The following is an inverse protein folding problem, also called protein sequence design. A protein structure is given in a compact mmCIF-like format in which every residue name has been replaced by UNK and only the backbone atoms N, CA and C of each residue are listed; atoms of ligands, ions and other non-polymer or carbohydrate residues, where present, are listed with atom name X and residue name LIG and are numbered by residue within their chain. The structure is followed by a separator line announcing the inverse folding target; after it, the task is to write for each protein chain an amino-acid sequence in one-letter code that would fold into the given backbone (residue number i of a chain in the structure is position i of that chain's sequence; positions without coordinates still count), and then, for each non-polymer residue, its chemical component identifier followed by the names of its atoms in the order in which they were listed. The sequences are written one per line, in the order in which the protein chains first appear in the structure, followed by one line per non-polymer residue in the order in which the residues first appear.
data_IF_561680876882
#
_entry.id   IF_561680876882
#
_cell.length_a   1.000
_cell.length_b   1.000
_cell.length_c   1.000
_cell.angle_alpha   90.00
_cell.angle_beta   90.00
_cell.angle_gamma   90.00
#
_symmetry.space_group_name_H-M   'P 1'
#
loop_
_entity.id
_entity.type
_entity.pdbx_description
1 polymer ?
#
# COMPACT_ATOMS: atom_id res chain seq x y z
N UNK A 1 12.89 9.31 1.11
CA UNK A 1 11.45 8.62 1.23
C UNK A 1 11.92 7.11 2.17
N UNK A 2 11.03 6.16 2.63
CA UNK A 2 11.33 4.98 3.37
C UNK A 2 12.57 5.64 4.33
N UNK A 3 12.38 6.66 5.29
CA UNK A 3 13.76 7.74 6.34
C UNK A 3 13.31 5.58 7.80
N UNK A 4 12.62 5.31 7.79
CA UNK A 4 12.41 4.00 8.46
C UNK A 4 14.01 3.42 8.52
N UNK A 5 14.16 2.85 7.21
CA UNK A 5 15.76 2.02 6.93
C UNK A 5 16.79 2.59 7.22
N UNK A 6 16.30 3.57 7.22
CA UNK A 6 18.33 4.59 8.23
C UNK A 6 18.94 3.93 9.19
N UNK A 7 20.04 3.73 9.15
CA UNK A 7 21.09 2.92 10.23
C UNK A 7 20.89 3.54 11.14
N UNK A 8 20.46 3.81 12.57
CA UNK A 8 20.69 4.08 13.82
C UNK A 8 21.90 5.18 13.80
N UNK A 9 23.10 4.79 13.21
CA UNK A 9 23.99 6.13 13.11
C UNK A 9 24.33 6.55 12.50
N UNK A 10 23.34 6.98 11.15
CA UNK A 10 22.98 8.47 10.30
C UNK A 10 21.95 8.91 11.02
N UNK A 11 21.08 8.40 11.42
CA UNK A 11 19.89 8.92 12.32
C UNK A 11 20.48 9.97 13.35
N UNK A 12 20.95 9.48 14.17
CA UNK A 12 21.97 10.15 15.37
C UNK A 12 22.88 11.23 14.59
N UNK A 13 23.49 10.99 13.23
CA UNK A 13 23.95 12.10 12.64
C UNK A 13 23.33 13.31 12.24
N UNK A 14 22.09 12.47 11.36
CA UNK A 14 20.99 13.94 11.08
C UNK A 14 20.18 14.30 12.22
N UNK A 15 20.59 14.10 13.58
CA UNK A 15 20.07 14.66 14.56
C UNK A 15 20.51 16.17 15.21
N UNK A 16 22.42 15.42 15.20
CA UNK A 16 23.59 16.91 15.19
C UNK A 16 23.02 17.57 13.80
N UNK A 17 23.16 17.54 12.91
CA UNK A 17 23.10 17.86 11.24
C UNK A 17 22.00 18.75 11.51
N UNK A 18 20.58 18.54 11.96
CA UNK A 18 19.38 19.55 11.99
C UNK A 18 19.31 20.47 12.88
N UNK A 19 20.13 20.18 14.42
CA UNK A 19 20.15 21.08 15.27
C UNK A 19 21.05 22.29 14.74
N UNK A 20 22.35 21.90 14.75
CA UNK A 20 23.45 22.65 14.86
C UNK A 20 23.87 22.97 13.25
N UNK A 21 22.98 22.58 12.16
CA UNK A 21 23.95 22.47 11.31
C UNK A 21 25.47 21.92 11.10
N UNK A 22 25.78 20.72 11.83
CA UNK A 22 27.40 20.45 11.76
C UNK A 22 27.45 19.21 11.78
N UNK A 23 28.18 18.72 11.05
CA UNK A 23 28.43 17.12 10.96
C UNK A 23 30.15 16.79 11.83
N UNK A 24 29.80 15.67 12.75
CA UNK A 24 31.22 14.67 13.16
C UNK A 24 31.27 14.17 12.55
N UNK A 25 32.29 14.11 11.95
CA UNK A 25 32.70 12.73 11.11
C UNK A 25 34.06 12.68 11.44
N UNK A 26 34.26 11.11 10.95
CA UNK A 26 36.08 10.60 11.06
C UNK A 26 36.15 10.53 9.66
N UNK A 27 37.19 11.55 9.32
CA UNK A 27 37.84 11.10 7.74
C UNK A 27 39.09 11.04 7.99
N UNK A 28 39.10 9.53 7.25
CA UNK A 28 40.27 9.11 6.73
C UNK A 28 41.21 9.50 5.98
N UNK A 29 42.25 10.28 5.96
CA UNK A 29 43.57 11.58 5.37
C UNK A 29 43.71 9.87 4.34
N UNK A 30 43.77 10.28 2.84
CA UNK A 30 44.09 9.24 1.75
C UNK A 30 46.11 9.81 2.14
N UNK A 31 46.51 10.27 2.39
CA UNK A 31 47.74 10.22 1.98
C UNK A 31 48.50 9.84 3.64
N UNK A 32 47.91 9.89 4.44
CA UNK A 32 48.85 9.40 6.54
C UNK A 32 47.75 7.75 6.56
N UNK A 33 46.98 7.84 5.75
CA UNK A 33 45.88 6.78 6.36
C UNK A 33 45.39 6.84 8.08
N UNK A 34 45.89 7.78 8.34
CA UNK A 34 45.21 8.04 9.77
C UNK A 34 43.79 8.76 9.70
N UNK A 35 43.31 8.43 10.77
CA UNK A 35 41.64 8.93 11.31
C UNK A 35 41.47 10.53 11.95
N UNK A 36 41.34 11.23 11.09
CA UNK A 36 41.18 12.20 11.99
C UNK A 36 39.05 12.63 12.30
N UNK A 37 38.76 13.24 13.47
CA UNK A 37 37.90 13.28 13.51
C UNK A 37 37.68 14.62 13.47
N UNK A 38 36.82 15.15 12.81
CA UNK A 38 36.62 16.67 12.63
C UNK A 38 35.25 16.82 12.65
N UNK A 39 34.61 18.99 12.68
CA UNK A 39 33.92 19.01 12.97
C UNK A 39 33.22 19.80 11.56
N UNK A 40 32.65 19.92 10.69
CA UNK A 40 32.31 19.84 9.13
C UNK A 40 30.76 20.70 9.85
N UNK A 41 31.13 22.42 9.13
CA UNK A 41 29.98 23.12 8.92
C UNK A 41 28.57 22.90 7.69
N UNK A 42 27.45 23.09 8.07
CA UNK A 42 27.01 22.47 6.72
C UNK A 42 26.08 23.48 6.34
N UNK A 43 25.52 24.24 4.71
CA UNK A 43 24.56 25.48 4.81
C UNK A 43 22.96 24.95 5.48
N UNK A 44 22.21 25.50 5.82
CA UNK A 44 21.09 25.91 6.35
C UNK A 44 20.93 24.99 5.01
N UNK A 45 19.74 23.86 5.70
CA UNK A 45 19.19 22.63 4.47
C UNK A 45 17.44 22.65 4.94
N UNK A 46 16.59 21.76 4.66
CA UNK A 46 15.26 21.40 4.80
C UNK A 46 16.09 19.98 4.74
N UNK A 47 15.16 19.18 5.55
CA UNK A 47 14.93 17.48 5.52
C UNK A 47 13.63 17.27 5.15
N UNK A 48 13.10 16.74 4.14
CA UNK A 48 11.46 16.00 4.49
C UNK A 48 11.81 14.54 3.93
N UNK A 49 10.85 14.09 5.01
CA UNK A 49 11.08 12.43 5.22
C UNK A 49 9.67 11.59 5.23
N UNK A 50 10.19 10.89 4.09
CA UNK A 50 8.55 9.78 4.39
C UNK A 50 8.85 8.58 4.65
N UNK A 51 7.79 8.27 5.04
CA UNK A 51 7.65 7.05 5.77
C UNK A 51 6.08 6.16 5.91
N UNK A 52 6.16 4.61 5.72
CA UNK A 52 4.81 4.34 6.25
C UNK A 52 4.68 3.53 8.14
N UNK A 53 6.36 3.64 8.33
CA UNK A 53 6.45 2.71 9.56
C UNK A 53 7.26 4.38 10.61
N UNK A 54 6.37 4.64 10.87
CA UNK A 54 6.40 6.32 11.97
C UNK A 54 7.09 5.56 13.06
N UNK A 55 6.54 4.92 14.08
CA UNK A 55 6.30 4.32 15.36
C UNK A 55 8.07 3.12 15.06
N UNK A 56 8.73 3.35 14.56
CA UNK A 56 10.35 2.56 14.08
C UNK A 56 10.94 3.45 14.03
N UNK A 57 10.80 4.86 13.95
CA UNK A 57 11.92 5.98 14.38
C UNK A 57 11.80 6.20 15.51
N UNK A 58 13.16 6.60 16.23
CA UNK A 58 13.61 6.81 17.33
C UNK A 58 12.81 8.36 17.61
N UNK A 59 12.06 8.73 18.82
CA UNK A 59 11.20 9.79 18.80
C UNK A 59 11.98 11.21 18.93
N UNK A 60 13.27 10.96 19.42
CA UNK A 60 14.03 12.54 19.27
C UNK A 60 13.95 12.81 17.61
N UNK A 61 14.24 11.80 17.31
CA UNK A 61 14.46 12.00 15.37
C UNK A 61 13.13 12.44 15.15
N UNK A 62 11.65 12.20 15.51
CA UNK A 62 10.93 12.50 14.72
C UNK A 62 10.34 13.55 15.38
N UNK A 63 10.21 14.22 16.27
CA UNK A 63 10.28 15.51 16.91
C UNK A 63 11.08 16.81 16.20
N UNK A 64 12.20 15.97 15.37
CA UNK A 64 12.87 17.17 14.44
C UNK A 64 12.08 17.70 13.03
N UNK A 65 11.39 16.90 13.15
CA UNK A 65 10.15 17.65 12.20
C UNK A 65 9.03 18.44 12.18
N UNK A 66 9.39 19.53 12.38
CA UNK A 66 8.26 20.69 12.67
C UNK A 66 7.42 20.07 12.09
N UNK A 67 7.04 19.59 10.93
CA UNK A 67 5.62 19.66 10.35
C UNK A 67 5.87 18.16 9.80
N UNK A 68 4.23 17.63 10.36
CA UNK A 68 4.42 16.04 10.41
C UNK A 68 2.75 16.10 10.12
N UNK A 69 2.63 15.26 8.82
CA UNK A 69 1.11 15.25 8.00
C UNK A 69 1.19 13.69 7.73
N UNK A 70 -0.37 13.39 8.36
CA UNK A 70 -0.81 11.84 7.48
C UNK A 70 -1.43 12.47 6.41
N UNK A 71 -0.96 11.43 5.36
CA UNK A 71 -1.57 11.02 4.14
C UNK A 71 -2.74 9.54 4.43
N UNK A 72 -3.84 9.82 3.71
CA UNK A 72 -5.18 9.21 4.16
C UNK A 72 -5.20 8.78 2.59
N UNK A 73 -6.10 7.36 2.42
CA UNK A 73 -6.28 7.20 1.01
C UNK A 73 -7.49 8.28 0.15
N UNK A 74 -7.44 8.24 -1.35
CA UNK A 74 -8.22 9.24 -1.89
C UNK A 74 -9.06 8.82 -1.64
N UNK A 75 -10.26 9.63 -1.86
CA UNK A 75 -11.62 9.49 -2.17
C UNK A 75 -11.98 9.05 -3.37
N UNK A 76 -13.26 8.71 -3.62
CA UNK A 76 -13.63 8.58 -5.19
C UNK A 76 -13.36 9.33 -6.07
N UNK A 77 -14.10 10.48 -6.02
CA UNK A 77 -13.95 11.73 -6.80
C UNK A 77 -12.14 12.01 -6.75
N UNK A 78 -11.54 12.10 -5.77
CA UNK A 78 -10.16 12.51 -6.01
C UNK A 78 -9.47 11.50 -7.19
N UNK A 79 -9.45 10.24 -6.78
CA UNK A 79 -9.18 9.32 -7.53
C UNK A 79 -9.59 9.06 -9.14
N UNK A 80 -11.04 9.62 -9.54
CA UNK A 80 -11.38 9.75 -10.61
C UNK A 80 -10.74 10.99 -11.49
N UNK A 81 -10.52 11.92 -10.24
CA UNK A 81 -9.73 13.42 -11.18
C UNK A 81 -8.41 12.68 -11.52
N UNK A 82 -7.54 12.12 -10.39
CA UNK A 82 -6.12 11.74 -10.67
C UNK A 82 -5.94 10.97 -12.21
N UNK A 83 -7.46 10.05 -12.26
CA UNK A 83 -7.74 9.31 -13.70
C UNK A 83 -7.80 9.79 -14.61
N UNK A 84 -8.54 10.40 -14.63
CA UNK A 84 -8.63 11.96 -15.66
C UNK A 84 -7.21 12.85 -16.35
N UNK A 85 -6.50 12.70 -15.09
CA UNK A 85 -5.32 13.77 -15.05
C UNK A 85 -4.11 12.73 -15.50
N UNK A 86 -4.12 11.64 -15.13
CA UNK A 86 -3.06 10.58 -15.75
C UNK A 86 -3.50 10.09 -17.19
N UNK A 87 -4.61 10.34 -17.32
CA UNK A 87 -5.32 9.63 -18.92
C UNK A 87 -4.71 10.61 -19.93
N UNK A 88 -4.81 11.67 -19.64
CA UNK A 88 -4.56 12.81 -20.57
C UNK A 88 -2.66 12.94 -20.72
N UNK A 89 -2.26 12.58 -19.58
CA UNK A 89 -0.50 12.52 -19.30
C UNK A 89 0.03 11.87 -20.26
N UNK A 90 -0.99 10.49 -19.78
CA UNK A 90 -0.41 9.40 -20.91
C UNK A 90 -0.88 9.39 -22.51
N UNK A 91 -1.73 10.18 -22.69
CA UNK A 91 -2.26 10.44 -24.15
C UNK A 91 -3.48 9.28 -24.31
N UNK A 92 -4.03 8.69 -23.10
CA UNK A 92 -4.57 8.01 -23.66
C UNK A 92 -6.41 8.22 -23.72
N UNK A 93 -7.12 7.36 -24.98
CA UNK A 93 -8.37 7.85 -25.35
C UNK A 93 -9.08 6.61 -24.89
N UNK A 94 -10.17 6.97 -23.62
CA UNK A 94 -10.49 6.74 -23.08
C UNK A 94 -11.76 7.48 -22.37
N UNK A 95 -12.96 6.00 -22.22
CA UNK A 95 -14.50 6.93 -21.79
C UNK A 95 -14.48 7.33 -20.56
N UNK A 96 -15.62 7.83 -19.70
CA UNK A 96 -15.31 8.45 -18.92
C UNK A 96 -15.85 7.16 -17.40
N UNK A 97 -16.74 6.12 -18.55
CA UNK A 97 -16.98 4.93 -17.35
C UNK A 97 -15.96 4.05 -17.60
N UNK A 98 -15.13 3.27 -18.46
CA UNK A 98 -14.14 2.91 -18.75
C UNK A 98 -13.19 3.99 -16.84
N UNK A 99 -13.18 5.51 -17.11
CA UNK A 99 -12.21 5.93 -16.10
C UNK A 99 -12.78 5.28 -14.23
N UNK A 100 -14.51 5.89 -14.49
CA UNK A 100 -15.30 5.35 -13.12
C UNK A 100 -14.70 3.77 -12.90
N UNK A 101 -15.04 2.96 -13.77
CA UNK A 101 -14.82 1.65 -13.37
C UNK A 101 -13.36 1.11 -12.93
N UNK A 102 -12.30 1.81 -13.62
CA UNK A 102 -10.77 1.80 -13.01
C UNK A 102 -10.75 2.54 -11.23
N UNK A 103 -11.13 3.77 -11.28
CA UNK A 103 -11.30 4.29 -10.01
C UNK A 103 -12.14 3.66 -9.15
N UNK A 104 -12.78 3.09 -9.08
CA UNK A 104 -13.55 2.23 -7.90
C UNK A 104 -12.82 1.12 -7.62
N UNK A 105 -12.04 0.32 -8.82
CA UNK A 105 -11.41 -0.84 -7.93
C UNK A 105 -9.29 -0.35 -7.75
N UNK A 106 -9.45 0.86 -7.62
CA UNK A 106 -7.90 1.36 -7.29
C UNK A 106 -7.56 1.36 -6.01
N UNK A 107 -8.80 0.91 -5.03
CA UNK A 107 -8.10 0.75 -3.80
C UNK A 107 -8.33 2.20 -3.15
N UNK A 108 -8.68 3.82 -3.66
CA UNK A 108 -8.30 4.66 -3.51
C UNK A 108 -6.11 4.80 -3.68
N UNK A 109 -5.78 4.04 -4.28
CA UNK A 109 -4.28 4.21 -4.39
C UNK A 109 -3.62 4.82 -5.87
N UNK A 110 -3.40 5.66 -6.27
CA UNK A 110 -3.39 6.60 -7.80
C UNK A 110 -1.75 5.31 -8.28
N UNK A 111 -1.13 4.53 -7.88
CA UNK A 111 -0.19 3.73 -8.36
C UNK A 111 -1.19 2.66 -8.38
N UNK A 112 -2.35 2.11 -8.24
CA UNK A 112 -2.84 0.73 -8.52
C UNK A 112 -3.60 1.41 -9.90
N UNK A 113 -4.10 2.76 -9.57
CA UNK A 113 -5.26 2.95 -10.84
C UNK A 113 -4.00 3.66 -12.46
N UNK A 114 -3.35 4.19 -12.03
CA UNK A 114 -2.07 3.92 -12.93
C UNK A 114 -1.62 3.14 -13.38
N UNK A 115 -1.42 1.79 -12.87
CA UNK A 115 -1.10 0.23 -13.34
C UNK A 115 -2.24 -0.15 -14.27
N UNK A 116 -3.46 0.02 -13.71
CA UNK A 116 -4.88 -0.29 -14.01
C UNK A 116 -5.22 0.31 -15.59
N UNK A 117 -4.59 1.77 -15.84
CA UNK A 117 -4.94 2.55 -17.33
C UNK A 117 -3.53 2.04 -17.88
N UNK A 118 -2.90 1.86 -17.74
CA UNK A 118 -1.46 1.19 -18.81
C UNK A 118 -1.73 -0.27 -18.81
N UNK A 119 -2.70 -1.29 -18.13
CA UNK A 119 -3.05 -2.29 -18.25
C UNK A 119 -4.34 -1.98 -19.30
N UNK A 120 -4.74 -1.49 -19.24
CA UNK A 120 -6.03 -1.46 -19.89
C UNK A 120 -5.84 -0.91 -21.56
N UNK A 121 -5.13 -0.11 -21.62
CA UNK A 121 -4.43 0.27 -22.96
C UNK A 121 -3.46 -0.94 -23.51
N UNK A 122 -2.94 -1.55 -22.79
CA UNK A 122 -2.47 -2.75 -23.51
C UNK A 122 -3.35 -3.84 -23.98
N UNK A 123 -4.40 -4.03 -23.26
CA UNK A 123 -5.54 -4.65 -23.60
C UNK A 123 -6.37 -4.12 -24.87
N UNK A 124 -6.45 -2.63 -25.10
CA UNK A 124 -7.21 -1.77 -25.92
C UNK A 124 -5.93 -2.42 -27.67
N UNK A 125 -4.89 -2.11 -27.55
CA UNK A 125 -3.77 -2.33 -28.41
C UNK A 125 -3.91 -3.67 -28.93
N UNK A 126 -4.19 -4.82 -27.66
CA UNK A 126 -3.82 -6.75 -28.33
C UNK A 126 -5.31 -6.01 -29.27
N UNK A 127 -6.81 -5.78 -28.73
CA UNK A 127 -7.53 -6.10 -29.42
C UNK A 127 -7.72 -5.41 -30.49
N UNK A 128 -6.53 -4.61 -31.03
CA UNK A 128 -6.88 -3.77 -32.71
C UNK A 128 -7.19 -2.35 -32.18
N UNK A 129 -7.30 -1.91 -31.15
CA UNK A 129 -7.78 -0.65 -31.01
C UNK A 129 -6.90 0.27 -29.95
N UNK A 130 -7.25 1.48 -30.49
CA UNK A 130 -6.81 2.65 -29.60
C UNK A 130 -7.65 3.13 -28.09
N UNK A 131 -8.72 2.68 -28.49
CA UNK A 131 -10.45 3.55 -27.73
C UNK A 131 -10.20 2.61 -26.67
N UNK A 132 -10.47 2.90 -25.36
CA UNK A 132 -10.79 1.95 -23.81
C UNK A 132 -11.75 2.46 -23.65
N UNK A 133 -12.56 1.28 -24.00
CA UNK A 133 -13.96 1.13 -23.17
C UNK A 133 -14.19 0.59 -22.15
N UNK A 134 -15.31 0.41 -21.51
CA UNK A 134 -15.74 -0.47 -20.40
C UNK A 134 -15.62 -1.86 -20.44
N UNK A 135 -15.74 -2.33 -21.72
CA UNK A 135 -16.07 -3.56 -21.96
C UNK A 135 -14.27 -4.09 -22.09
N UNK A 136 -13.50 -3.30 -22.87
CA UNK A 136 -11.79 -3.44 -22.92
C UNK A 136 -11.05 -3.51 -20.90
N UNK A 137 -11.79 -2.37 -20.01
CA UNK A 137 -11.99 -2.25 -19.25
C UNK A 137 -11.92 -3.75 -18.16
N UNK A 138 -13.29 -4.47 -18.34
CA UNK A 138 -13.71 -5.41 -17.80
C UNK A 138 -12.98 -6.45 -18.45
N UNK A 139 -13.00 -6.68 -19.64
CA UNK A 139 -11.59 -7.73 -20.25
C UNK A 139 -10.77 -7.79 -19.34
N UNK A 140 -10.11 -6.76 -19.56
CA UNK A 140 -8.46 -6.47 -18.32
C UNK A 140 -8.47 -6.80 -17.04
N UNK A 141 -9.83 -6.68 -16.80
CA UNK A 141 -9.76 -7.19 -14.94
C UNK A 141 -9.92 -8.86 -14.74
N UNK A 142 -10.81 -9.13 -15.93
CA UNK A 142 -11.09 -11.05 -16.23
C UNK A 142 -9.80 -10.98 -16.20
N UNK A 143 -8.80 -10.76 -17.34
CA UNK A 143 -7.64 -11.66 -17.39
C UNK A 143 -6.89 -11.44 -16.05
N UNK A 144 -6.36 -9.98 -14.91
CA UNK A 144 -6.01 -10.23 -14.13
C UNK A 144 -6.79 -10.65 -12.95
N UNK A 145 -7.82 -11.41 -12.90
CA UNK A 145 -8.38 -12.09 -12.08
C UNK A 145 -8.92 -11.03 -10.67
N UNK A 146 -9.23 -9.75 -11.30
CA UNK A 146 -9.80 -8.57 -9.98
C UNK A 146 -11.31 -8.73 -10.26
N UNK A 147 -12.38 -9.21 -8.78
CA UNK A 147 -13.68 -8.94 -9.00
C UNK A 147 -14.34 -8.07 -9.04
N UNK A 148 -15.49 -7.39 -8.73
CA UNK A 148 -16.05 -6.20 -9.09
C UNK A 148 -16.15 -5.74 -7.56
N UNK A 149 -15.61 -5.91 -6.65
CA UNK A 149 -14.88 -5.15 -5.39
C UNK A 149 -13.32 -5.36 -5.77
N UNK A 150 -12.80 -5.01 -6.34
CA UNK A 150 -11.33 -5.00 -6.78
C UNK A 150 -10.19 -5.91 -5.85
N UNK A 151 -11.08 -7.01 -5.75
CA UNK A 151 -10.14 -8.05 -4.71
C UNK A 151 -9.25 -9.01 -5.57
N UNK A 152 -8.22 -9.25 -5.88
CA UNK A 152 -7.36 -9.95 -6.18
C UNK A 152 -7.38 -11.78 -6.26
N UNK A 153 -6.57 -12.17 -6.81
CA UNK A 153 -6.87 -13.51 -6.33
C UNK A 153 -6.41 -14.27 -4.90
N UNK A 154 -5.09 -13.47 -4.36
CA UNK A 154 -4.88 -13.67 -3.25
C UNK A 154 -5.67 -13.11 -1.92
N UNK A 155 -6.48 -11.81 -2.24
CA UNK A 155 -7.97 -11.44 -1.47
C UNK A 155 -8.61 -12.35 -1.02
N UNK A 156 -9.10 -12.87 -2.61
CA UNK A 156 -9.96 -14.05 -2.23
C UNK A 156 -9.65 -15.65 -1.56
N UNK A 157 -8.17 -15.78 -2.01
CA UNK A 157 -7.62 -16.85 -1.34
C UNK A 157 -7.63 -16.51 0.38
N UNK A 158 -7.37 -15.38 1.17
CA UNK A 158 -6.88 -14.99 2.32
C UNK A 158 -8.88 -15.43 2.83
N UNK A 159 -9.72 -14.63 1.95
CA UNK A 159 -10.74 -15.02 2.80
C UNK A 159 -11.81 -16.04 2.80
N UNK A 160 -11.75 -16.59 1.84
CA UNK A 160 -11.66 -18.46 1.39
C UNK A 160 -11.50 -18.91 3.00
N UNK A 161 -10.05 -18.79 2.99
CA UNK A 161 -9.41 -19.70 4.11
C UNK A 161 -10.26 -18.86 5.62
N UNK A 162 -10.29 -17.62 5.65
CA UNK A 162 -11.31 -16.99 6.91
C UNK A 162 -12.58 -17.86 7.32
N UNK A 163 -13.28 -18.06 5.74
CA UNK A 163 -14.45 -18.78 5.55
C UNK A 163 -14.71 -20.45 5.75
N UNK A 164 -13.25 -20.62 5.68
CA UNK A 164 -13.73 -22.43 6.03
C UNK A 164 -13.21 -22.80 7.42
N UNK A 165 -12.38 -21.70 8.14
CA UNK A 165 -12.39 -22.14 9.36
C UNK A 165 -13.41 -21.05 10.65
N UNK A 166 -14.27 -20.57 10.28
CA UNK A 166 -14.70 -19.30 11.20
C UNK A 166 -14.51 -19.01 12.11
N UNK A 167 -13.17 -19.09 12.80
CA UNK A 167 -12.61 -18.99 13.97
C UNK A 167 -11.88 -17.62 13.68
N UNK A 168 -11.40 -16.95 14.86
CA UNK A 168 -10.02 -15.30 14.80
C UNK A 168 -9.09 -16.36 14.91
N UNK A 169 -8.36 -16.42 13.34
CA UNK A 169 -6.81 -16.90 13.19
C UNK A 169 -5.64 -16.17 13.11
N UNK A 170 -4.52 -16.48 13.19
CA UNK A 170 -3.13 -15.74 13.71
C UNK A 170 -3.01 -15.51 12.45
N UNK A 171 -1.66 -14.67 12.02
CA UNK A 171 -1.58 -14.17 10.55
C UNK A 171 -0.53 -15.08 10.37
N UNK A 172 -0.11 -15.72 10.83
CA UNK A 172 0.80 -17.00 10.69
C UNK A 172 0.46 -18.11 9.71
N UNK A 173 -0.84 -18.55 10.30
CA UNK A 173 -1.61 -19.74 10.20
C UNK A 173 -2.34 -19.52 8.31
N UNK A 174 -2.42 -18.24 8.51
CA UNK A 174 -2.77 -17.59 7.06
C UNK A 174 -2.24 -17.35 6.22
N UNK A 175 -0.79 -16.69 6.51
CA UNK A 175 0.14 -16.84 5.61
C UNK A 175 1.04 -18.34 4.97
N UNK A 176 0.79 -19.48 5.78
CA UNK A 176 1.02 -20.67 5.70
C UNK A 176 -0.36 -21.44 4.59
N UNK A 177 -1.34 -21.00 4.89
CA UNK A 177 -2.11 -21.90 4.47
C UNK A 177 -2.76 -21.56 2.99
N UNK A 178 -2.18 -19.69 2.40
CA UNK A 178 -2.09 -18.96 1.26
C UNK A 178 -0.90 -19.45 0.71
N UNK A 179 0.26 -19.45 1.47
CA UNK A 179 1.53 -19.88 0.69
C UNK A 179 1.98 -18.46 0.23
N UNK A 180 1.95 -17.58 1.33
CA UNK A 180 2.25 -15.73 1.06
C UNK A 180 2.94 -15.48 2.36
N UNK A 181 4.11 -14.38 1.91
CA UNK A 181 4.47 -13.61 3.27
C UNK A 181 3.77 -13.20 3.99
N UNK A 182 3.50 -12.68 5.53
CA UNK A 182 2.71 -12.48 6.64
C UNK A 182 2.83 -10.95 6.36
N UNK A 183 3.80 -10.13 6.00
CA UNK A 183 3.94 -8.96 5.56
C UNK A 183 3.04 -8.02 4.44
N UNK A 184 3.25 -9.43 3.12
CA UNK A 184 2.25 -9.15 2.23
C UNK A 184 0.93 -9.17 2.52
N UNK A 185 0.44 -9.98 3.68
CA UNK A 185 -0.94 -9.82 4.13
C UNK A 185 -1.52 -8.96 4.91
N UNK A 186 -0.50 -8.24 5.55
CA UNK A 186 -1.27 -7.67 6.51
C UNK A 186 -0.52 -6.23 5.93
N UNK A 187 -0.19 -5.54 4.91
CA UNK A 187 0.25 -4.84 4.03
C UNK A 187 -0.02 -4.61 2.81
N UNK A 188 -0.61 -5.46 2.18
CA UNK A 188 -1.58 -5.38 0.96
C UNK A 188 -3.02 -5.98 0.82
N UNK A 189 -2.92 -6.91 1.63
CA UNK A 189 -4.67 -7.74 1.63
C UNK A 189 -5.22 -7.41 2.65
N UNK A 190 -4.91 -7.08 4.18
CA UNK A 190 -5.64 -6.83 5.23
C UNK A 190 -6.41 -5.47 5.43
N UNK A 191 -5.54 -4.39 4.67
CA UNK A 191 -6.22 -2.94 4.36
C UNK A 191 -7.60 -2.80 3.68
N UNK A 192 -7.77 -3.56 2.62
CA UNK A 192 -8.63 -3.20 1.72
C UNK A 192 -9.55 -4.20 2.26
N UNK A 193 -9.33 -4.96 2.78
CA UNK A 193 -10.48 -6.38 3.10
C UNK A 193 -11.16 -5.81 4.14
N UNK A 194 -10.71 -5.20 5.35
CA UNK A 194 -11.15 -4.45 6.84
C UNK A 194 -11.77 -3.34 5.89
N UNK A 195 -11.39 -2.79 5.04
CA UNK A 195 -12.11 -1.30 4.58
C UNK A 195 -13.14 -1.61 3.75
N UNK A 196 -13.56 -2.61 3.64
CA UNK A 196 -14.46 -3.37 2.90
C UNK A 196 -15.82 -4.00 3.80
N UNK A 197 -15.27 -4.10 5.12
CA UNK A 197 -15.37 -4.74 6.18
C UNK A 197 -16.11 -6.49 5.70
N UNK A 198 -15.32 -6.88 4.85
CA UNK A 198 -15.52 -8.07 4.59
C UNK A 198 -14.37 -9.02 5.64
N UNK A 199 -13.35 -8.41 6.29
CA UNK A 199 -12.58 -9.15 7.31
C UNK A 199 -12.34 -8.31 8.87
N UNK A 200 -12.14 -8.58 9.98
CA UNK A 200 -12.45 -7.68 11.09
C UNK A 200 -11.19 -8.21 11.68
N UNK A 201 -10.43 -7.47 12.56
CA UNK A 201 -9.25 -8.00 12.97
C UNK A 201 -9.73 -7.30 14.61
N UNK A 202 -9.73 -8.67 15.11
CA UNK A 202 -9.65 -9.16 17.08
C UNK A 202 -8.68 -9.42 17.64
N UNK A 203 -8.29 -9.32 18.72
CA UNK A 203 -7.14 -9.67 20.28
C UNK A 203 -6.80 -11.45 19.48
N UNK A 204 -7.79 -12.24 19.09
CA UNK A 204 -6.89 -13.15 18.86
C UNK A 204 -7.06 -13.67 17.71
N UNK A 205 -6.93 -12.75 16.90
CA UNK A 205 -6.64 -13.02 15.04
C UNK A 205 -7.73 -12.43 14.48
N UNK A 206 -7.66 -12.27 12.78
CA UNK A 206 -8.19 -12.38 11.69
C UNK A 206 -9.79 -13.00 11.48
N UNK A 207 -10.52 -12.51 11.16
CA UNK A 207 -12.03 -13.36 11.14
C UNK A 207 -12.53 -12.83 9.82
N UNK A 208 -13.26 -13.40 9.04
CA UNK A 208 -14.39 -13.11 8.00
C UNK A 208 -15.84 -12.54 8.84
N UNK A 209 -16.46 -11.52 7.83
CA UNK A 209 -17.53 -10.97 8.41
C UNK A 209 -18.72 -11.82 7.47
N UNK A 210 -19.95 -11.36 7.54
CA UNK A 210 -21.15 -11.82 7.00
C UNK A 210 -21.27 -11.18 5.97
N UNK A 211 -20.70 -9.90 5.71
CA UNK A 211 -20.56 -9.35 4.22
C UNK A 211 -19.04 -10.21 3.40
N UNK A 212 -18.24 -10.37 3.91
CA UNK A 212 -17.07 -11.70 3.34
C UNK A 212 -17.50 -12.93 3.31
N UNK A 213 -18.49 -13.51 3.82
CA UNK A 213 -19.21 -14.20 3.33
C UNK A 213 -20.43 -14.49 2.13
N UNK A 214 -21.00 -13.48 2.58
CA UNK A 214 -22.04 -12.88 1.00
C UNK A 214 -21.28 -12.73 0.31
N UNK A 215 -20.26 -12.04 0.03
CA UNK A 215 -19.25 -12.21 -1.14
C UNK A 215 -18.75 -13.38 -1.68
N UNK A 216 -18.33 -14.50 -1.19
CA UNK A 216 -17.82 -15.79 -1.62
C UNK A 216 -18.99 -16.81 -1.96
N UNK A 217 -20.56 -15.82 -1.96
CA UNK A 217 -22.03 -16.85 -2.38
C UNK A 217 -21.81 -18.04 -1.19
N UNK A 218 -21.45 -17.88 -0.04
CA UNK A 218 -21.91 -18.46 1.11
C UNK A 218 -22.49 -17.97 2.53
N UNK A 219 -23.64 -18.53 2.48
CA UNK A 219 -24.43 -18.36 3.44
C UNK A 219 -24.29 -19.08 4.47
N UNK A 220 -24.47 -17.90 5.99
CA UNK A 220 -23.88 -17.91 7.42
C UNK A 220 -24.94 -19.71 7.75
N UNK A 221 -24.54 -20.79 7.63
CA UNK A 221 -25.15 -21.31 8.59
C UNK A 221 -25.28 -20.99 10.31
N UNK A 222 -26.33 -20.65 10.52
CA UNK A 222 -26.97 -20.42 11.54
C UNK A 222 -26.47 -20.97 12.73
N UNK A 223 -26.26 -22.27 12.66
CA UNK A 223 -25.93 -23.20 13.93
C UNK A 223 -24.74 -23.51 14.40
N UNK A 224 -23.51 -22.51 14.21
CA UNK A 224 -22.58 -22.38 14.18
C UNK A 224 -21.63 -21.56 15.07
N UNK A 225 -22.40 -20.23 15.71
CA UNK A 225 -22.42 -19.33 16.60
C UNK A 225 -22.59 -19.35 17.59
N UNK A 226 -23.62 -19.99 18.18
CA UNK A 226 -24.09 -20.40 19.13
C UNK A 226 -23.86 -21.38 20.29
N UNK A 227 -22.41 -21.64 20.21
CA UNK A 227 -21.62 -22.91 20.91
C UNK A 227 -20.25 -22.09 20.91
N UNK A 228 -19.92 -21.15 21.81
CA UNK A 228 -19.27 -20.51 22.96
C UNK A 228 -19.28 -19.54 23.77
#
# INVERSE_FOLDING_TARGET
DEIHRMKKSLTELLHTALEDFRLSMKIKNPLTGRTQSGLYWMPKFTLIGATNYLGVLPRPFVDRFMIQSCFEPYTENEIIRIAHHSARKLKLDITPEAISELSSKSRGVPRILNRFLLRARDVAIYTGTTHITLETVQEMFQIQNIDELGLTKLDRRVLEYLAAVIRPIGIGAISQAVDEDPNTIENLVEPWLVRLRLMVKTQQGRQITELGLQHLGRELQESRFLKA
#
